data_IF_192133530386
#
_entry.id   IF_192133530386
#
_cell.length_a   1.000
_cell.length_b   1.000
_cell.length_c   1.000
_cell.angle_alpha   90.00
_cell.angle_beta   90.00
_cell.angle_gamma   90.00
#
_symmetry.space_group_name_H-M   'P 1'
#
loop_
_entity.id
_entity.type
_entity.pdbx_description
1 polymer ?
#
# COMPACT_ATOMS: atom_id res chain seq x y z
N UNK A 1 21.19 9.28 26.09
CA UNK A 1 20.17 9.31 24.94
C UNK A 1 20.34 9.91 24.22
N UNK A 2 21.02 10.57 23.55
CA UNK A 2 21.36 11.97 22.44
C UNK A 2 19.97 12.67 22.13
N UNK A 3 19.42 13.14 22.49
CA UNK A 3 18.51 14.07 22.28
C UNK A 3 18.24 14.41 21.00
N UNK A 4 17.85 13.98 20.00
CA UNK A 4 18.09 14.44 18.77
C UNK A 4 16.27 15.32 18.13
N UNK A 5 17.08 16.68 17.59
CA UNK A 5 15.64 17.54 17.60
C UNK A 5 14.63 17.06 16.93
N UNK A 6 13.50 17.57 16.67
CA UNK A 6 12.25 17.21 16.10
C UNK A 6 13.05 17.61 14.14
N UNK A 7 13.58 18.44 14.38
CA UNK A 7 14.04 19.39 13.41
C UNK A 7 15.18 18.34 11.87
N UNK A 8 15.33 17.67 12.99
CA UNK A 8 16.52 16.48 12.50
C UNK A 8 16.10 15.80 11.81
N UNK A 9 15.01 15.20 12.67
CA UNK A 9 14.00 13.61 12.21
C UNK A 9 13.52 14.55 11.29
N UNK A 10 12.74 15.46 11.12
CA UNK A 10 11.45 15.95 9.92
C UNK A 10 12.93 16.13 8.89
N UNK A 11 14.08 16.81 8.44
CA UNK A 11 14.95 16.66 7.64
C UNK A 11 15.25 15.78 7.21
N UNK A 12 15.10 14.60 7.91
CA UNK A 12 15.60 13.13 7.48
C UNK A 12 14.78 12.75 6.67
N UNK A 13 13.95 12.26 7.57
CA UNK A 13 12.16 11.52 7.10
C UNK A 13 11.21 12.25 5.75
N UNK A 14 11.28 13.15 5.85
CA UNK A 14 10.59 14.33 4.39
C UNK A 14 11.50 14.10 3.27
N UNK A 15 12.53 13.89 2.91
CA UNK A 15 13.73 13.30 2.18
C UNK A 15 13.53 12.16 1.38
N UNK A 16 13.46 11.36 2.00
CA UNK A 16 13.40 9.95 1.32
C UNK A 16 11.79 10.06 0.66
N UNK A 17 11.84 9.58 -0.41
CA UNK A 17 10.99 9.05 -1.91
C UNK A 17 10.26 8.10 -1.39
N UNK A 18 9.17 7.89 -1.09
CA UNK A 18 8.38 6.87 -1.22
C UNK A 18 7.60 6.69 -2.01
N UNK A 19 7.86 7.00 -3.71
CA UNK A 19 7.12 6.86 -4.22
C UNK A 19 7.00 4.83 -4.95
N UNK A 20 7.83 4.80 -4.73
CA UNK A 20 8.57 3.44 -5.15
C UNK A 20 7.59 2.28 -4.42
N UNK A 21 7.29 2.58 -3.27
CA UNK A 21 6.45 1.71 -1.88
C UNK A 21 5.36 2.11 -1.23
N UNK A 22 4.58 2.55 -2.24
CA UNK A 22 3.44 2.71 -2.47
C UNK A 22 2.14 1.30 -2.86
N UNK A 23 1.22 1.14 -2.16
CA UNK A 23 0.26 0.08 -3.13
C UNK A 23 -1.03 1.35 -3.67
N UNK A 24 -1.28 0.72 -4.66
CA UNK A 24 -2.74 1.57 -4.93
C UNK A 24 -3.64 0.56 -4.94
N UNK A 25 -4.96 0.94 -4.40
CA UNK A 25 -6.32 0.43 -4.01
C UNK A 25 -7.34 1.34 -4.62
N UNK A 26 -8.21 0.34 -5.45
CA UNK A 26 -9.70 0.85 -5.89
C UNK A 26 -10.37 1.53 -4.50
N UNK A 27 -10.78 2.64 -4.80
CA UNK A 27 -11.66 3.14 -3.27
C UNK A 27 -12.52 3.73 -4.19
N UNK A 28 -13.25 3.40 -5.41
CA UNK A 28 -15.12 3.44 -6.16
C UNK A 28 -14.73 4.11 -7.48
N UNK A 29 -15.52 4.85 -8.01
CA UNK A 29 -15.89 5.78 -8.73
C UNK A 29 -16.04 7.02 -8.82
N UNK A 30 -15.86 8.18 -9.27
CA UNK A 30 -16.24 9.39 -9.29
C UNK A 30 -17.76 9.66 -9.81
N UNK A 31 -17.80 11.16 -9.66
CA UNK A 31 -19.45 10.99 -10.34
C UNK A 31 -19.57 10.94 -11.81
N UNK A 32 -18.01 11.06 -12.52
CA UNK A 32 -17.91 10.53 -14.08
C UNK A 32 -17.63 9.61 -14.51
N UNK A 33 -17.73 8.42 -13.45
CA UNK A 33 -17.27 7.51 -13.79
C UNK A 33 -15.75 6.53 -13.71
N UNK A 34 -14.90 7.65 -13.32
CA UNK A 34 -13.82 7.56 -13.17
C UNK A 34 -13.42 6.64 -11.93
N UNK A 35 -12.52 5.61 -12.44
CA UNK A 35 -11.72 4.97 -10.85
C UNK A 35 -10.98 5.73 -10.17
N UNK A 36 -11.34 6.07 -8.87
CA UNK A 36 -10.87 6.67 -8.15
C UNK A 36 -10.10 5.95 -7.05
N UNK A 37 -8.84 5.80 -7.25
CA UNK A 37 -7.32 5.24 -6.73
C UNK A 37 -6.89 5.67 -5.62
N UNK A 38 -6.79 4.86 -4.54
CA UNK A 38 -5.72 5.40 -3.51
C UNK A 38 -4.60 4.71 -3.08
N UNK A 39 -4.03 5.65 -3.03
CA UNK A 39 -2.49 5.54 -2.47
C UNK A 39 -2.09 4.90 -1.17
N UNK A 40 -1.30 4.01 -0.76
CA UNK A 40 -1.46 3.61 0.64
C UNK A 40 0.68 3.42 0.56
N UNK A 41 1.21 3.72 1.50
CA UNK A 41 2.28 3.19 1.74
C UNK A 41 2.39 2.96 2.56
N UNK A 42 3.19 1.36 2.45
CA UNK A 42 3.40 -0.22 3.07
C UNK A 42 3.98 0.33 4.55
N UNK A 43 3.07 0.04 5.41
CA UNK A 43 3.52 -0.26 6.76
C UNK A 43 5.20 -0.71 7.56
N UNK A 44 5.12 -1.86 6.75
CA UNK A 44 6.75 -2.80 6.70
C UNK A 44 7.38 -1.85 6.11
N UNK A 45 7.18 -1.30 5.20
CA UNK A 45 8.47 -0.76 4.34
C UNK A 45 8.70 0.93 5.70
N UNK A 46 7.27 1.60 5.69
CA UNK A 46 7.29 2.73 6.33
C UNK A 46 8.44 2.71 8.09
N UNK A 47 7.95 1.43 8.60
CA UNK A 47 8.21 1.14 9.55
C UNK A 47 10.12 1.03 9.89
N UNK A 48 10.23 -0.35 8.57
CA UNK A 48 11.61 -0.28 8.48
C UNK A 48 12.92 0.74 7.94
N UNK A 49 12.12 1.61 6.90
CA UNK A 49 12.67 2.93 7.26
C UNK A 49 13.24 3.62 8.25
N UNK A 50 11.98 3.66 9.01
CA UNK A 50 11.76 4.68 10.46
C UNK A 50 13.39 3.91 11.19
N UNK A 51 12.94 2.18 11.34
CA UNK A 51 14.18 1.78 11.72
C UNK A 51 15.77 1.79 11.56
N UNK A 52 15.84 2.11 10.51
CA UNK A 52 17.11 2.44 9.75
C UNK A 52 17.63 3.58 10.00
N UNK A 53 17.14 4.74 10.63
CA UNK A 53 17.00 5.96 10.66
C UNK A 53 17.63 6.49 11.95
N UNK A 54 16.53 5.68 12.35
CA UNK A 54 15.99 6.04 13.95
C UNK A 54 15.90 4.31 14.84
N UNK A 55 17.07 3.67 14.84
CA UNK A 55 16.89 2.19 15.31
C UNK A 55 16.32 2.39 17.00
N UNK A 56 16.14 3.67 17.78
CA UNK A 56 15.52 3.56 18.70
C UNK A 56 14.51 4.19 19.23
N UNK A 57 13.59 4.12 17.88
CA UNK A 57 12.26 4.21 17.41
C UNK A 57 11.21 3.71 17.90
N UNK A 58 10.42 3.77 19.08
CA UNK A 58 8.97 3.04 19.20
C UNK A 58 7.40 3.49 19.10
N UNK A 59 6.87 2.37 18.90
CA UNK A 59 5.25 2.99 18.46
C UNK A 59 4.24 2.02 19.88
N UNK A 60 3.21 2.65 20.18
CA UNK A 60 2.13 2.36 21.16
C UNK A 60 1.40 1.96 20.25
N UNK A 61 -0.07 1.37 20.26
CA UNK A 61 -1.01 1.28 20.06
C UNK A 61 -1.51 1.57 21.23
N UNK A 62 -2.66 2.85 21.43
CA UNK A 62 -3.48 3.16 22.62
C UNK A 62 -4.52 2.32 23.60
N UNK A 63 -4.65 2.00 24.53
CA UNK A 63 -5.63 1.14 24.77
C UNK A 63 -7.00 2.03 25.19
N UNK A 64 -8.10 1.65 25.53
CA UNK A 64 -9.00 2.22 26.02
C UNK A 64 -10.07 1.38 27.13
N UNK A 65 -9.89 1.72 27.93
CA UNK A 65 -10.37 -0.11 29.16
C UNK A 65 -9.88 -0.79 28.69
N UNK A 66 -8.77 -1.27 28.60
CA UNK A 66 -7.76 -2.45 27.77
C UNK A 66 -8.40 -3.10 26.13
N UNK A 67 -9.35 -2.50 25.57
CA UNK A 67 -8.98 -2.58 24.11
C UNK A 67 -8.50 -1.57 23.56
N UNK A 68 -7.93 -2.28 22.35
CA UNK A 68 -7.14 -1.39 20.88
C UNK A 68 -7.72 -0.61 20.55
N UNK A 69 -8.98 -0.33 20.70
CA UNK A 69 -9.66 0.75 19.94
C UNK A 69 -11.05 1.46 21.04
N UNK A 70 -11.19 2.66 20.86
CA UNK A 70 -12.23 3.46 21.38
C UNK A 70 -13.75 3.50 20.41
N UNK A 71 -14.86 3.02 21.48
CA UNK A 71 -16.36 3.03 20.62
C UNK A 71 -17.05 3.94 20.95
N UNK A 72 -17.93 4.70 19.86
CA UNK A 72 -18.59 5.49 20.24
C UNK A 72 -19.93 4.90 19.54
N UNK A 73 -20.65 4.56 19.98
CA UNK A 73 -21.73 3.83 19.60
C UNK A 73 -22.60 4.56 18.52
N UNK A 74 -22.65 5.77 18.14
CA UNK A 74 -23.57 7.28 17.49
C UNK A 74 -22.63 7.25 16.46
N UNK A 75 -21.08 7.29 16.54
CA UNK A 75 -20.38 8.16 15.40
C UNK A 75 -19.28 6.81 15.00
N UNK A 76 -18.80 5.71 15.68
CA UNK A 76 -18.17 4.67 14.89
C UNK A 76 -16.73 4.18 16.34
N UNK A 77 -16.33 3.44 15.81
CA UNK A 77 -14.75 2.83 16.21
C UNK A 77 -13.78 3.80 15.61
N UNK A 78 -12.75 4.00 16.26
CA UNK A 78 -11.47 4.34 16.25
C UNK A 78 -10.24 3.73 16.82
N UNK A 79 -9.06 4.31 16.32
CA UNK A 79 -7.99 3.91 17.04
C UNK A 79 -6.77 4.54 16.88
N UNK A 80 -5.84 4.66 18.10
CA UNK A 80 -4.82 5.51 18.11
C UNK A 80 -3.47 4.94 18.68
N UNK A 81 -2.61 5.48 18.06
CA UNK A 81 -1.09 5.11 17.75
C UNK A 81 -0.43 6.22 17.96
N UNK A 82 1.04 5.97 18.82
CA UNK A 82 1.82 6.74 19.68
C UNK A 82 2.91 6.72 19.01
N UNK A 83 3.91 7.23 18.62
CA UNK A 83 5.19 6.95 17.89
C UNK A 83 6.23 8.04 18.50
N UNK A 84 7.60 7.40 18.79
CA UNK A 84 8.19 8.44 19.60
C UNK A 84 9.53 8.40 19.00
N UNK A 85 10.06 9.25 18.23
CA UNK A 85 11.27 9.53 17.54
C UNK A 85 12.60 10.27 18.39
N UNK A 86 13.49 9.99 18.94
CA UNK A 86 14.72 10.36 19.60
C UNK A 86 14.30 11.47 20.89
N UNK A 87 12.81 11.06 21.44
CA UNK A 87 12.55 11.97 22.38
C UNK A 87 11.31 12.65 22.31
N UNK A 88 11.03 12.72 20.45
CA UNK A 88 9.79 13.21 20.39
C UNK A 88 8.93 12.64 20.25
N UNK A 89 7.42 12.94 20.35
CA UNK A 89 6.37 12.02 20.71
C UNK A 89 5.32 12.47 19.71
N UNK A 90 4.48 11.61 18.83
CA UNK A 90 3.27 12.49 18.29
C UNK A 90 2.08 11.11 18.21
N UNK A 91 1.29 11.61 18.38
CA UNK A 91 -0.63 10.52 18.20
C UNK A 91 -0.94 10.86 17.10
N UNK A 92 -1.66 9.97 16.42
CA UNK A 92 -2.49 9.81 15.58
C UNK A 92 -3.46 8.87 15.80
N UNK A 93 -4.73 9.40 15.60
CA UNK A 93 -5.97 8.83 15.60
C UNK A 93 -6.76 7.90 14.21
N UNK A 94 -7.45 7.35 14.26
CA UNK A 94 -8.21 6.71 12.81
C UNK A 94 -9.51 6.34 13.11
N UNK A 95 -10.48 6.75 11.91
CA UNK A 95 -11.82 5.28 12.39
C UNK A 95 -11.56 4.37 11.63
N UNK A 96 -11.83 3.24 12.60
CA UNK A 96 -12.12 2.00 11.33
C UNK A 96 -12.94 2.33 10.33
N UNK A 97 -12.63 1.87 9.37
CA UNK A 97 -13.71 2.21 7.90
C UNK A 97 -13.91 0.92 6.99
N UNK A 98 -14.67 0.82 6.04
CA UNK A 98 -15.47 -0.37 5.47
C UNK A 98 -14.31 0.14 4.15
N UNK A 99 -14.13 -0.41 3.17
CA UNK A 99 -14.00 -0.15 1.26
C UNK A 99 -14.25 0.82 1.11
N UNK A 100 -15.00 1.68 1.23
CA UNK A 100 -16.22 2.89 0.81
C UNK A 100 -15.63 4.27 2.04
N UNK A 101 -15.07 3.87 2.60
CA UNK A 101 -14.66 4.32 3.99
C UNK A 101 -15.76 5.07 4.70
N UNK A 102 -16.94 4.72 4.78
CA UNK A 102 -17.62 4.63 5.76
C UNK A 102 -17.43 4.13 7.27
N UNK A 103 -17.20 5.06 8.29
CA UNK A 103 -16.87 4.81 9.71
C UNK A 103 -17.44 3.31 10.24
N UNK A 104 -17.09 2.39 10.48
CA UNK A 104 -17.77 1.16 10.85
C UNK A 104 -18.40 1.59 12.37
N UNK A 105 -18.99 0.59 12.63
CA UNK A 105 -20.16 0.64 14.36
C UNK A 105 -19.56 -0.86 14.89
N UNK A 106 -19.69 -0.75 15.88
CA UNK A 106 -20.06 -2.30 17.09
C UNK A 106 -20.85 -3.36 16.54
N UNK A 107 -21.78 -2.58 15.86
CA UNK A 107 -23.06 -3.08 14.84
C UNK A 107 -23.17 -2.67 13.60
N UNK A 108 -23.79 -3.69 12.76
CA UNK A 108 -23.92 -3.06 11.38
C UNK A 108 -25.17 -1.99 11.41
N UNK A 109 -25.39 -0.64 10.32
CA UNK A 109 -25.97 -0.06 10.13
C UNK A 109 -26.25 0.10 8.93
N UNK A 110 -27.46 0.54 8.20
CA UNK A 110 -27.50 0.67 6.67
C UNK A 110 -27.98 2.25 6.51
N UNK A 111 -27.62 3.22 5.36
CA UNK A 111 -28.33 4.22 5.20
C UNK A 111 -28.39 4.30 3.90
N UNK A 112 -29.37 5.16 3.36
CA UNK A 112 -30.03 5.86 1.68
C UNK A 112 -28.89 6.29 1.25
N UNK A 113 -28.94 5.96 -0.36
CA UNK A 113 -28.44 6.86 -1.21
C UNK A 113 -29.13 6.70 -2.40
N UNK A 114 -28.92 8.07 -3.37
CA UNK A 114 -30.02 7.70 -4.52
C UNK A 114 -29.78 6.47 -5.32
N UNK A 115 -29.06 5.41 -4.67
CA UNK A 115 -29.14 4.19 -6.03
C UNK A 115 -29.61 2.90 -4.66
N UNK A 116 -29.93 3.48 -3.46
CA UNK A 116 -31.02 2.51 -3.06
C UNK A 116 -30.25 1.84 -1.53
N UNK A 117 -30.51 1.19 -0.44
CA UNK A 117 -29.86 1.82 0.19
C UNK A 117 -28.57 0.55 0.25
N UNK A 118 -27.72 0.95 1.21
CA UNK A 118 -26.57 -0.02 1.64
C UNK A 118 -26.28 -0.06 2.97
N UNK A 119 -25.67 -1.11 3.56
CA UNK A 119 -25.17 -1.45 4.78
C UNK A 119 -23.79 -1.29 4.44
N UNK A 120 -23.31 -0.80 6.00
CA UNK A 120 -21.70 -0.73 6.85
C UNK A 120 -22.15 -2.29 7.05
N UNK A 121 -21.21 -3.22 7.50
CA UNK A 121 -21.00 -4.14 8.24
C UNK A 121 -20.17 -3.62 9.51
N UNK A 122 -20.69 -4.26 10.43
CA UNK A 122 -19.83 -4.13 11.85
C UNK A 122 -18.64 -4.40 11.89
N UNK A 123 -17.52 -3.45 12.64
CA UNK A 123 -16.33 -3.52 12.80
C UNK A 123 -15.76 -5.13 13.45
N UNK A 124 -14.75 -5.76 12.72
CA UNK A 124 -14.34 -7.05 13.32
C UNK A 124 -12.73 -6.78 13.89
N UNK A 125 -12.44 -7.75 13.98
CA UNK A 125 -10.22 -7.35 14.33
C UNK A 125 -9.68 -6.95 13.26
N UNK A 126 -10.12 -7.77 12.23
CA UNK A 126 -9.15 -7.21 10.84
C UNK A 126 -9.46 -5.86 10.53
N UNK A 127 -10.62 -5.28 10.80
CA UNK A 127 -10.85 -4.21 10.36
C UNK A 127 -10.04 -3.28 11.52
N UNK A 128 -9.88 -3.25 12.68
CA UNK A 128 -9.18 -2.76 13.67
C UNK A 128 -7.71 -2.91 13.50
N UNK A 129 -7.28 -4.28 13.17
CA UNK A 129 -5.57 -4.51 12.69
C UNK A 129 -5.18 -3.79 11.87
N UNK A 130 -6.40 -3.07 10.53
CA UNK A 130 -6.16 -2.64 9.40
C UNK A 130 -5.52 -1.20 9.30
N UNK A 131 -6.93 -0.51 10.47
CA UNK A 131 -6.67 0.89 10.93
C UNK A 131 -5.82 1.12 11.91
N UNK A 132 -5.40 0.41 12.62
CA UNK A 132 -3.77 0.52 13.47
C UNK A 132 -2.81 0.21 12.74
N UNK A 133 -2.54 -0.26 11.77
CA UNK A 133 -1.29 -0.33 10.45
C UNK A 133 -1.64 0.75 9.45
N UNK A 134 -2.74 0.89 9.39
CA UNK A 134 -2.86 2.84 8.43
C UNK A 134 -2.54 3.87 9.48
N UNK A 135 -3.19 3.80 10.87
CA UNK A 135 -2.46 4.85 11.51
C UNK A 135 -1.14 5.01 12.05
N UNK A 136 -0.58 3.74 12.37
CA UNK A 136 0.76 3.95 12.74
C UNK A 136 1.90 5.02 11.52
N UNK A 137 0.88 4.39 10.05
CA UNK A 137 1.80 4.94 8.63
C UNK A 137 1.66 6.74 9.03
N UNK A 138 0.33 6.76 9.08
CA UNK A 138 -0.17 8.42 9.13
C UNK A 138 0.71 8.94 10.53
N UNK A 139 1.16 8.47 11.11
CA UNK A 139 1.84 8.90 12.31
C UNK A 139 2.80 9.28 11.77
N UNK A 140 4.11 8.24 11.56
CA UNK A 140 5.05 8.56 10.68
C UNK A 140 5.14 9.80 9.68
N UNK A 141 4.03 10.20 9.14
CA UNK A 141 3.84 11.16 8.27
C UNK A 141 3.97 12.58 8.83
N UNK A 142 3.43 12.94 9.69
CA UNK A 142 3.76 13.54 11.01
C UNK A 142 5.18 13.60 11.62
N UNK A 143 6.20 12.92 11.43
CA UNK A 143 7.62 12.87 11.61
C UNK A 143 8.60 13.32 9.88
N UNK A 144 7.39 13.48 8.76
CA UNK A 144 7.77 13.74 7.78
C UNK A 144 7.40 12.39 6.90
N UNK A 145 7.32 11.60 6.87
CA UNK A 145 7.68 10.31 6.12
C UNK A 145 6.37 10.27 5.69
N UNK A 146 6.36 10.33 4.05
CA UNK A 146 5.66 10.03 2.92
C UNK A 146 4.80 11.05 3.16
N UNK A 147 4.29 12.39 3.92
CA UNK A 147 3.62 13.26 3.90
C UNK A 147 2.88 13.16 2.78
N UNK A 148 3.61 13.60 1.39
CA UNK A 148 2.69 13.92 0.31
C UNK A 148 1.67 13.21 -0.21
N UNK A 149 1.86 11.98 0.01
CA UNK A 149 0.95 10.54 -0.46
C UNK A 149 -0.11 10.56 0.28
N UNK A 150 -0.44 11.74 1.49
CA UNK A 150 -1.81 12.22 2.12
C UNK A 150 -2.47 13.23 1.49
N UNK A 151 -1.68 14.26 0.88
CA UNK A 151 -2.41 14.97 0.54
C UNK A 151 -3.57 15.06 -0.28
N UNK A 152 -4.12 15.75 -0.10
CA UNK A 152 -5.70 15.61 -0.80
C UNK A 152 -6.68 14.24 -0.21
N UNK A 153 -6.14 13.72 0.85
CA UNK A 153 -6.98 13.05 1.41
C UNK A 153 -8.29 12.82 1.94
N UNK A 154 -8.53 13.88 2.95
CA UNK A 154 -9.73 15.15 3.53
C UNK A 154 -10.38 15.65 2.77
N UNK A 155 -10.23 15.59 1.18
CA UNK A 155 -11.09 16.43 0.49
C UNK A 155 -12.35 15.88 -0.16
N UNK A 156 -13.34 16.84 0.53
CA UNK A 156 -15.02 16.78 0.56
C UNK A 156 -14.99 15.95 -0.81
N UNK A 157 -15.92 15.15 -0.74
CA UNK A 157 -16.13 14.38 -1.70
C UNK A 157 -17.44 15.03 -2.54
N UNK A 158 -17.24 15.71 -3.71
CA UNK A 158 -18.16 16.23 -4.39
C UNK A 158 -17.72 18.11 -4.41
N UNK A 159 -16.44 18.34 -4.05
CA UNK A 159 -15.73 19.86 -4.78
C UNK A 159 -15.07 19.42 -6.04
N UNK A 160 -15.90 20.33 -6.95
CA UNK A 160 -15.29 20.61 -8.33
C UNK A 160 -13.62 20.53 -8.44
N UNK A 161 -13.22 19.18 -9.13
CA UNK A 161 -11.84 19.02 -9.51
C UNK A 161 -11.46 20.28 -10.32
N UNK A 162 -12.26 21.59 -10.84
CA UNK A 162 -11.38 22.78 -11.61
C UNK A 162 -10.05 23.34 -10.68
N UNK A 163 -10.37 23.11 -9.76
CA UNK A 163 -8.82 23.50 -8.35
C UNK A 163 -8.14 22.54 -7.75
N UNK A 164 -7.20 21.94 -8.70
CA UNK A 164 -6.26 21.35 -7.80
C UNK A 164 -5.48 22.29 -7.74
N UNK A 165 -5.32 22.90 -6.59
CA UNK A 165 -3.87 23.69 -5.71
C UNK A 165 -2.99 22.55 -5.86
N UNK A 166 -1.98 23.04 -6.19
CA UNK A 166 -0.90 22.25 -6.66
C UNK A 166 -0.26 22.08 -4.81
N UNK A 167 0.05 20.56 -4.37
CA UNK A 167 0.61 20.44 -3.35
C UNK A 167 1.31 21.56 -2.37
N UNK A 168 1.46 21.87 -1.36
CA UNK A 168 2.22 22.99 -0.78
C UNK A 168 3.64 22.73 -1.95
N UNK A 169 4.53 23.13 -2.35
CA UNK A 169 5.69 23.10 -2.84
C UNK A 169 6.23 23.80 -1.85
N UNK A 170 7.41 22.89 -0.63
CA UNK A 170 8.08 23.19 -0.24
C UNK A 170 9.27 23.55 -0.98
N UNK A 171 8.98 25.09 -0.59
CA UNK A 171 10.23 26.30 -1.34
C UNK A 171 11.91 25.47 -1.24
N UNK A 172 12.37 24.98 -2.02
CA UNK A 172 13.82 25.01 -1.63
C UNK A 172 14.09 25.65 -1.51
N UNK A 173 14.86 26.09 0.07
CA UNK A 173 15.32 27.49 0.18
C UNK A 173 16.74 27.16 -0.02
N UNK A 174 17.02 27.98 -0.48
CA UNK A 174 19.10 27.61 -1.82
C UNK A 174 19.63 28.62 -0.42
N UNK A 175 20.19 27.56 0.03
CA UNK A 175 21.35 27.79 1.45
C UNK A 175 22.56 27.03 1.12
N UNK A 176 23.09 27.07 0.46
CA UNK A 176 24.42 27.03 0.11
C UNK A 176 25.66 26.86 1.48
N UNK A 177 26.25 26.01 1.77
CA UNK A 177 27.15 25.52 2.66
C UNK A 177 27.29 24.26 3.09
N UNK A 178 28.47 23.57 2.85
CA UNK A 178 29.63 22.67 3.19
C UNK A 178 28.48 21.16 3.67
N UNK A 179 29.27 20.26 2.74
CA UNK A 179 29.54 18.78 2.36
C UNK A 179 29.83 17.99 3.61
N UNK A 180 29.43 17.50 4.82
CA UNK A 180 29.81 16.56 5.26
C UNK A 180 30.49 15.38 4.61
N UNK A 181 31.21 14.96 5.01
CA UNK A 181 31.69 13.54 3.61
C UNK A 181 30.37 12.32 3.85
N UNK A 182 30.27 11.68 2.82
CA UNK A 182 29.43 10.31 2.33
C UNK A 182 30.22 9.31 2.70
N UNK A 183 29.57 8.42 4.13
CA UNK A 183 30.03 7.36 3.93
C UNK A 183 29.78 6.32 2.87
N UNK A 184 31.01 6.08 2.12
CA UNK A 184 30.31 4.97 1.26
C UNK A 184 30.02 3.73 1.11
N UNK A 185 28.58 3.60 0.03
CA UNK A 185 27.95 2.82 -0.47
C UNK A 185 28.63 1.41 -0.91
N UNK A 186 28.70 0.66 0.43
CA UNK A 186 28.83 -0.51 0.01
C UNK A 186 28.37 -1.71 0.75
N UNK A 187 27.46 -2.62 0.26
CA UNK A 187 26.58 -3.09 1.08
C UNK A 187 24.85 -3.19 1.06
N UNK A 188 24.59 -3.32 -0.14
CA UNK A 188 23.02 -4.07 0.08
C UNK A 188 22.89 -3.49 -1.47
N UNK A 189 23.52 -4.58 -1.90
CA UNK A 189 22.85 -4.69 -3.83
C UNK A 189 21.62 -6.03 -3.30
N UNK A 190 20.39 -5.65 -3.59
CA UNK A 190 19.81 -6.46 -4.45
C UNK A 190 19.48 -5.40 -5.54
N UNK A 191 18.97 -5.88 -6.56
CA UNK A 191 18.52 -5.28 -7.90
C UNK A 191 17.23 -4.68 -7.58
N UNK A 192 17.16 -3.40 -7.19
CA UNK A 192 15.69 -2.96 -7.50
C UNK A 192 15.30 -3.34 -9.50
N UNK A 193 14.14 -4.48 -9.53
CA UNK A 193 13.42 -3.96 -10.77
C UNK A 193 13.50 -2.43 -11.23
N UNK A 194 14.04 -2.30 -12.58
CA UNK A 194 14.24 -1.29 -13.14
C UNK A 194 12.44 -0.77 -13.73
N UNK A 195 11.68 0.27 -12.81
CA UNK A 195 10.66 0.56 -13.35
C UNK A 195 10.57 1.59 -14.62
N UNK A 196 10.43 0.34 -16.12
CA UNK A 196 10.30 1.19 -17.48
C UNK A 196 8.36 1.34 -17.39
N UNK A 197 9.01 2.58 -18.35
CA UNK A 197 7.85 3.10 -18.67
C UNK A 197 6.12 2.55 -18.92
N UNK A 198 5.18 3.89 -19.13
CA UNK A 198 3.60 3.43 -18.88
C UNK A 198 3.34 2.62 -19.80
N UNK A 199 2.80 1.03 -19.53
CA UNK A 199 2.40 0.06 -20.52
C UNK A 199 1.54 0.66 -21.52
N UNK A 200 2.03 0.66 -22.64
CA UNK A 200 1.41 0.20 -24.13
C UNK A 200 0.77 -0.79 -23.95
N UNK A 201 -0.39 -0.77 -23.96
CA UNK A 201 -1.35 -2.31 -24.89
C UNK A 201 -0.50 -3.01 -25.37
N UNK A 202 0.58 -3.72 -24.69
CA UNK A 202 1.31 -4.76 -25.23
C UNK A 202 0.43 -5.86 -26.09
N UNK A 203 0.81 -6.26 -27.03
CA UNK A 203 -0.54 -7.08 -28.03
C UNK A 203 -0.34 -8.35 -27.59
N UNK A 204 -1.24 -8.89 -26.92
CA UNK A 204 -1.09 -10.56 -26.10
C UNK A 204 0.29 -11.25 -26.56
N UNK A 205 1.18 -11.77 -25.83
CA UNK A 205 2.54 -12.51 -26.19
C UNK A 205 1.96 -13.58 -26.32
N UNK A 206 2.12 -14.29 -27.88
CA UNK A 206 1.58 -15.65 -28.39
C UNK A 206 1.76 -16.64 -27.50
N UNK A 207 3.14 -17.02 -26.81
CA UNK A 207 3.79 -17.79 -26.30
C UNK A 207 2.49 -18.01 -24.74
N UNK A 208 2.41 -16.58 -24.37
CA UNK A 208 1.47 -16.78 -23.34
C UNK A 208 0.00 -17.26 -23.60
N UNK A 209 -0.68 -16.89 -24.68
CA UNK A 209 -1.65 -17.62 -24.64
C UNK A 209 -1.15 -19.40 -25.01
N UNK A 210 -0.72 -19.76 -25.54
CA UNK A 210 -0.32 -21.08 -26.02
C UNK A 210 -0.26 -21.75 -24.57
N UNK A 211 0.71 -21.44 -24.04
CA UNK A 211 0.79 -21.91 -22.57
C UNK A 211 -0.08 -22.24 -21.42
N UNK A 212 -0.77 -21.11 -21.61
CA UNK A 212 -2.06 -21.00 -20.79
C UNK A 212 -3.11 -21.92 -20.95
N UNK A 213 -3.52 -22.01 -22.78
CA UNK A 213 -4.24 -23.08 -22.78
C UNK A 213 -3.52 -24.70 -22.96
N UNK A 214 -2.67 -25.14 -23.03
CA UNK A 214 -2.01 -26.16 -22.28
C UNK A 214 -1.86 -26.10 -20.95
N UNK A 215 -1.62 -25.45 -19.94
CA UNK A 215 -2.25 -25.32 -18.61
C UNK A 215 -3.46 -25.98 -18.10
N UNK A 216 -4.47 -25.32 -18.77
CA UNK A 216 -6.13 -25.90 -18.56
C UNK A 216 -6.26 -27.12 -19.37
N UNK A 217 -5.26 -27.86 -19.62
CA UNK A 217 -5.68 -29.27 -20.12
C UNK A 217 -5.11 -30.40 -19.05
N UNK A 218 -4.09 -29.63 -17.99
CA UNK A 218 -3.31 -30.54 -16.78
C UNK A 218 -4.63 -31.27 -16.42
N UNK A 219 -4.35 -32.83 -15.24
CA UNK A 219 -5.22 -33.10 -15.26
C UNK A 219 -5.67 -32.46 -13.74
N UNK A 220 -4.60 -31.78 -12.44
CA UNK A 220 -4.76 -31.30 -11.66
C UNK A 220 -5.53 -29.82 -11.94
N UNK A 221 -5.57 -29.09 -13.52
CA UNK A 221 -6.13 -27.78 -13.68
C UNK A 221 -7.40 -28.18 -14.19
N UNK A 222 -8.14 -29.35 -14.70
CA UNK A 222 -8.72 -28.66 -15.83
C UNK A 222 -10.54 -29.21 -14.85
N UNK A 223 -10.28 -29.55 -13.94
CA UNK A 223 -11.56 -29.73 -12.93
C UNK A 223 -12.47 -27.88 -12.15
N UNK A 224 -10.88 -27.36 -12.13
CA UNK A 224 -10.84 -25.99 -10.82
C UNK A 224 -11.92 -25.50 -11.85
N UNK A 225 -13.15 -24.47 -10.81
CA UNK A 225 -13.30 -23.46 -11.28
C UNK A 225 -12.45 -21.96 -11.82
N UNK A 226 -12.87 -21.14 -12.62
CA UNK A 226 -12.15 -20.25 -13.25
C UNK A 226 -11.20 -19.44 -12.44
N UNK A 227 -12.08 -19.20 -10.88
CA UNK A 227 -11.13 -18.46 -10.02
C UNK A 227 -9.77 -19.14 -9.35
N UNK A 228 -9.98 -20.46 -9.05
CA UNK A 228 -8.87 -21.01 -8.50
C UNK A 228 -8.02 -21.80 -9.73
N UNK A 229 -8.54 -21.77 -10.87
CA UNK A 229 -7.48 -22.20 -12.33
C UNK A 229 -6.39 -20.64 -12.28
N UNK A 230 -6.97 -19.38 -11.97
CA UNK A 230 -6.38 -18.29 -12.21
C UNK A 230 -5.40 -18.10 -11.43
N UNK A 231 -5.98 -18.20 -9.81
CA UNK A 231 -4.80 -18.44 -8.92
C UNK A 231 -3.23 -19.60 -9.68
N UNK A 232 -3.91 -20.99 -9.90
CA UNK A 232 -2.69 -21.52 -10.06
C UNK A 232 -2.00 -21.38 -11.18
N UNK A 233 -2.65 -20.72 -12.11
CA UNK A 233 -1.78 -19.75 -13.32
C UNK A 233 -0.93 -18.90 -12.43
N UNK A 234 -1.29 -17.99 -12.05
CA UNK A 234 -0.33 -17.07 -11.43
C UNK A 234 0.47 -17.54 -9.94
N UNK A 235 0.06 -18.89 -9.75
CA UNK A 235 1.46 -19.15 -8.60
C UNK A 235 2.43 -20.13 -9.52
N UNK A 236 2.04 -20.75 -10.51
CA UNK A 236 2.96 -21.39 -11.73
C UNK A 236 3.77 -19.94 -12.26
N UNK A 237 3.43 -19.17 -12.89
CA UNK A 237 4.28 -18.37 -13.16
C UNK A 237 5.26 -17.10 -12.21
N UNK A 238 4.30 -17.37 -11.32
CA UNK A 238 5.33 -16.87 -9.66
C UNK A 238 6.73 -17.54 -9.61
N UNK A 239 6.24 -19.25 -9.18
CA UNK A 239 7.25 -19.64 -8.89
C UNK A 239 8.27 -20.04 -10.03
N UNK A 240 8.45 -19.81 -11.42
CA UNK A 240 8.90 -20.30 -12.35
C UNK A 240 9.62 -19.24 -13.00
N UNK A 241 9.65 -17.92 -12.62
CA UNK A 241 9.77 -16.50 -13.45
C UNK A 241 9.98 -15.62 -12.09
N UNK A 242 9.17 -15.87 -11.41
CA UNK A 242 9.14 -14.42 -9.95
C UNK A 242 7.80 -13.10 -10.56
N UNK A 243 7.28 -13.50 -12.01
CA UNK A 243 6.04 -12.70 -12.51
C UNK A 243 5.28 -13.08 -11.85
N UNK A 244 3.86 -12.32 -11.79
CA UNK A 244 2.61 -12.36 -10.57
C UNK A 244 1.74 -12.60 -11.94
N UNK A 245 2.25 -12.06 -13.40
CA UNK A 245 1.44 -11.78 -14.81
C UNK A 245 1.86 -12.25 -15.87
N UNK A 246 1.40 -12.64 -17.35
CA UNK A 246 1.83 -13.22 -18.04
C UNK A 246 2.58 -12.02 -19.28
N UNK A 247 1.70 -10.88 -18.79
CA UNK A 247 1.91 -9.49 -19.74
C UNK A 247 3.44 -8.66 -18.93
N UNK A 248 3.83 -9.55 -17.44
CA UNK A 248 5.04 -9.14 -17.23
C UNK A 248 6.74 -10.10 -17.77
N UNK A 249 6.32 -10.66 -18.38
CA UNK A 249 7.23 -11.73 -18.78
C UNK A 249 7.59 -11.56 -19.94
N UNK A 250 8.83 -10.71 -20.73
CA UNK A 250 9.24 -10.09 -21.60
C UNK A 250 10.52 -10.92 -22.51
N UNK A 251 10.83 -12.11 -21.53
CA UNK A 251 11.87 -12.81 -22.26
C UNK A 251 11.81 -14.34 -22.42
N UNK A 252 12.13 -14.61 -23.55
CA UNK A 252 11.90 -15.98 -24.24
C UNK A 252 12.30 -16.92 -23.23
N UNK A 253 13.32 -17.11 -22.50
CA UNK A 253 13.77 -17.96 -21.90
C UNK A 253 13.03 -18.23 -20.20
N UNK A 254 12.44 -17.22 -20.07
CA UNK A 254 11.16 -17.12 -18.86
C UNK A 254 10.04 -18.20 -19.47
N UNK A 255 10.06 -18.07 -20.03
CA UNK A 255 8.68 -18.79 -21.30
C UNK A 255 8.91 -20.21 -21.54
N UNK A 256 10.44 -20.44 -21.43
CA UNK A 256 10.94 -21.68 -21.55
C UNK A 256 10.91 -22.71 -20.34
N UNK A 257 11.34 -21.92 -19.31
CA UNK A 257 11.17 -22.75 -18.02
C UNK A 257 9.42 -22.90 -17.32
N UNK A 258 8.37 -21.97 -18.17
CA UNK A 258 6.94 -21.85 -17.76
C UNK A 258 6.77 -23.24 -18.78
N UNK A 259 7.04 -23.20 -19.80
CA UNK A 259 6.49 -24.24 -20.48
C UNK A 259 7.56 -25.97 -20.04
N UNK A 260 8.72 -25.95 -20.02
CA UNK A 260 9.34 -27.18 -19.19
C UNK A 260 8.65 -27.38 -17.80
N UNK A 261 8.36 -26.53 -16.56
CA UNK A 261 7.34 -26.57 -15.87
C UNK A 261 5.57 -27.37 -16.61
N UNK A 262 5.03 -26.62 -17.17
CA UNK A 262 3.69 -27.50 -17.66
C UNK A 262 4.35 -28.55 -18.01
N UNK A 263 5.30 -29.20 -19.00
CA UNK A 263 5.89 -30.39 -19.54
C UNK A 263 5.88 -31.96 -17.82
N UNK A 264 6.08 -31.07 -17.21
CA UNK A 264 6.37 -31.88 -15.79
C UNK A 264 5.36 -31.77 -15.35
N UNK A 265 4.15 -31.52 -15.34
CA UNK A 265 3.13 -30.95 -14.63
C UNK A 265 2.39 -32.22 -15.54
N UNK A 266 2.40 -32.37 -16.78
CA UNK A 266 2.05 -33.65 -17.55
C UNK A 266 1.99 -35.26 -17.30
N UNK A 267 3.33 -35.08 -16.43
CA UNK A 267 3.63 -36.46 -16.96
C UNK A 267 3.81 -36.89 -14.57
N UNK A 268 3.26 -36.16 -13.78
CA UNK A 268 2.79 -36.49 -13.02
C UNK A 268 1.43 -36.91 -12.65
#
# INVERSE_FOLDING_TARGET
MDNISFEQIWKTLSKIDCSTHTEEKVGGKDKFGNVIKLTYLSWTWAWGITMKYFPSATFEVKRFDGKLYNNDPLIGIMVETSVTIGGNTRSMWLPVMDGANNAQKQESYTYNTKYGEKTVQAADMMGVNKAIMRCLVKNLALFGLGLNIYAGEDLPVGVDDDKKKPAPTIEKTNGASENPAKPSAEEFSNPAPTVTKKPHKAKPNPRAAAAWKEFKTLDQVKNLNETDRNKAWENLLFTTTGKTGAAQIDDDALWDKVDNEIGIMKVM
#
